data_IF_805985977431
#
_entry.id   IF_805985977431
#
_cell.length_a   1.000
_cell.length_b   1.000
_cell.length_c   1.000
_cell.angle_alpha   90.00
_cell.angle_beta   90.00
_cell.angle_gamma   90.00
#
_symmetry.space_group_name_H-M   'P 1'
#
loop_
_entity.id
_entity.type
_entity.pdbx_description
1 polymer ?
#
# COMPACT_ATOMS: atom_id res chain seq x y z
N UNK A 1 -0.29 -32.58 14.47
CA UNK A 1 -0.80 -31.21 14.93
C UNK A 1 -2.68 -31.57 14.65
N UNK A 2 -3.53 -31.74 14.69
CA UNK A 2 -5.25 -31.76 14.29
C UNK A 2 -5.18 -30.33 15.14
N UNK A 3 -6.58 -30.32 13.89
CA UNK A 3 -7.21 -28.73 13.86
C UNK A 3 -7.74 -28.55 15.29
N UNK A 4 -7.67 -27.07 15.89
CA UNK A 4 -8.36 -26.85 17.39
C UNK A 4 -7.15 -27.55 18.52
N UNK A 5 -5.69 -28.17 18.29
CA UNK A 5 -5.28 -28.75 19.02
C UNK A 5 -3.97 -27.60 19.26
N UNK A 6 -3.76 -27.52 21.07
CA UNK A 6 -3.39 -26.54 21.45
C UNK A 6 -1.61 -27.28 21.87
N UNK A 7 -0.78 -26.95 21.72
CA UNK A 7 0.15 -27.24 22.16
C UNK A 7 1.46 -25.46 22.93
N UNK A 8 1.97 -26.08 24.29
CA UNK A 8 3.03 -25.47 24.62
C UNK A 8 4.36 -25.63 23.86
N UNK A 9 4.80 -24.77 23.53
CA UNK A 9 6.94 -25.03 22.49
C UNK A 9 7.63 -24.42 23.10
N UNK A 10 8.44 -24.79 23.45
CA UNK A 10 9.84 -24.21 24.28
C UNK A 10 10.82 -24.29 22.95
N UNK A 11 11.13 -22.67 22.60
CA UNK A 11 11.79 -22.61 21.73
C UNK A 11 13.58 -22.20 22.53
N UNK A 12 14.28 -22.95 22.07
CA UNK A 12 16.43 -22.34 22.71
C UNK A 12 16.39 -20.94 21.79
N UNK A 13 17.34 -19.98 22.67
CA UNK A 13 17.28 -18.76 22.05
C UNK A 13 18.48 -18.79 20.14
N UNK A 14 19.00 -20.11 19.74
CA UNK A 14 19.58 -20.43 19.17
C UNK A 14 18.46 -20.86 17.89
N UNK A 15 17.45 -20.70 18.05
CA UNK A 15 16.45 -21.63 17.22
C UNK A 15 15.44 -20.40 16.87
N UNK A 16 15.78 -18.91 17.24
CA UNK A 16 14.96 -17.73 18.23
C UNK A 16 15.54 -16.88 17.79
N UNK A 17 15.35 -15.69 18.51
CA UNK A 17 16.09 -14.24 18.01
C UNK A 17 17.85 -14.44 18.78
N UNK A 18 18.41 -15.55 19.23
CA UNK A 18 19.60 -15.32 19.34
C UNK A 18 20.24 -14.41 20.39
N UNK A 19 21.56 -14.28 20.04
CA UNK A 19 22.47 -12.78 20.71
C UNK A 19 22.02 -11.79 21.07
N UNK A 20 21.13 -11.39 19.51
CA UNK A 20 20.56 -9.93 19.53
C UNK A 20 19.46 -9.76 20.11
N UNK A 21 18.43 -10.41 20.32
CA UNK A 21 17.04 -10.65 20.54
C UNK A 21 16.26 -9.65 19.56
N UNK A 22 15.05 -9.17 20.13
CA UNK A 22 14.38 -8.09 19.76
C UNK A 22 13.79 -7.35 20.56
N UNK A 23 15.26 -6.60 20.72
CA UNK A 23 14.53 -5.00 21.13
C UNK A 23 13.24 -4.24 20.69
N UNK A 24 12.50 -3.55 21.83
CA UNK A 24 12.45 -3.64 23.26
C UNK A 24 12.13 -4.98 23.98
N UNK A 25 11.19 -5.90 23.32
CA UNK A 25 10.04 -6.92 23.49
C UNK A 25 10.83 -8.71 23.53
N UNK A 26 11.92 -8.90 23.46
CA UNK A 26 12.62 -9.83 23.74
C UNK A 26 14.27 -9.90 23.49
N UNK A 27 14.67 -9.72 24.71
CA UNK A 27 16.51 -9.99 24.80
C UNK A 27 17.14 -10.57 24.21
N UNK A 28 18.51 -10.58 24.71
CA UNK A 28 19.01 -11.54 24.15
C UNK A 28 19.18 -12.74 25.02
N UNK A 29 19.50 -13.58 23.97
CA UNK A 29 19.44 -15.22 24.63
C UNK A 29 18.16 -15.70 25.22
N UNK A 30 17.15 -15.12 25.22
CA UNK A 30 16.00 -15.30 25.66
C UNK A 30 15.30 -16.73 25.19
N UNK A 31 14.90 -17.70 25.98
CA UNK A 31 14.53 -18.68 25.88
C UNK A 31 12.72 -18.70 25.59
N UNK A 32 12.09 -18.72 24.17
CA UNK A 32 10.86 -18.44 24.01
C UNK A 32 9.73 -19.74 24.40
N UNK A 33 8.60 -19.04 25.19
CA UNK A 33 7.13 -20.17 25.77
C UNK A 33 6.14 -19.80 25.07
N UNK A 34 5.85 -20.30 23.67
CA UNK A 34 4.57 -19.94 23.29
C UNK A 34 3.77 -21.07 22.96
N UNK A 35 2.49 -20.64 23.73
CA UNK A 35 1.04 -21.41 23.92
C UNK A 35 0.51 -20.81 22.00
N UNK A 36 0.51 -22.42 21.47
CA UNK A 36 0.28 -21.60 19.75
C UNK A 36 -1.14 -22.98 19.86
N UNK A 37 -2.18 -22.91 19.06
CA UNK A 37 -3.69 -23.41 18.65
C UNK A 37 -3.31 -23.61 17.08
N UNK A 38 -3.46 -24.85 16.31
CA UNK A 38 -4.08 -24.89 14.95
C UNK A 38 -5.01 -24.74 14.56
N UNK A 39 -5.44 -23.58 14.30
CA UNK A 39 -6.95 -23.29 13.45
C UNK A 39 -7.34 -23.63 12.55
N UNK A 40 -6.25 -24.07 11.79
CA UNK A 40 -6.75 -24.65 10.44
C UNK A 40 -5.47 -25.45 9.86
N UNK A 41 -5.81 -26.14 8.23
CA UNK A 41 -4.42 -26.24 8.23
C UNK A 41 -5.29 -26.25 6.24
N UNK A 42 -5.16 -25.34 5.57
CA UNK A 42 -5.16 -25.42 3.98
C UNK A 42 -3.86 -26.11 3.33
N UNK A 43 -4.13 -26.22 2.09
CA UNK A 43 -2.89 -26.31 1.02
C UNK A 43 -2.87 -25.52 0.28
N UNK A 44 -1.79 -24.79 0.49
CA UNK A 44 -1.89 -23.39 -0.31
C UNK A 44 -2.03 -23.16 -1.92
N UNK A 45 -2.94 -22.51 -2.22
CA UNK A 45 -3.37 -22.70 -3.32
C UNK A 45 -2.53 -21.61 -4.13
N UNK A 46 -2.08 -22.35 -5.42
CA UNK A 46 -0.95 -21.68 -6.08
C UNK A 46 -1.65 -20.34 -6.94
N UNK A 47 -2.93 -19.82 -7.10
CA UNK A 47 -3.43 -18.70 -7.13
C UNK A 47 -3.77 -18.13 -6.04
N UNK A 48 -3.33 -18.22 -4.58
CA UNK A 48 -3.40 -17.42 -3.82
C UNK A 48 -1.88 -16.91 -3.71
N UNK A 49 -1.24 -17.80 -4.09
CA UNK A 49 0.58 -17.11 -4.20
C UNK A 49 0.49 -15.94 -5.10
N UNK A 50 -0.32 -16.20 -6.02
CA UNK A 50 -0.25 -15.52 -7.25
C UNK A 50 -0.70 -14.02 -6.87
N UNK A 51 -2.23 -14.16 -6.24
CA UNK A 51 -2.82 -12.91 -5.78
C UNK A 51 -2.36 -12.59 -4.85
N UNK A 52 -1.27 -12.59 -3.78
CA UNK A 52 -0.79 -12.57 -2.33
C UNK A 52 0.57 -11.40 -3.15
N UNK A 53 0.93 -11.81 -3.73
CA UNK A 53 2.29 -11.14 -4.50
C UNK A 53 2.08 -10.67 -5.72
N UNK A 54 1.02 -10.17 -6.70
CA UNK A 54 1.15 -9.92 -7.98
C UNK A 54 0.04 -8.60 -7.33
N UNK A 55 -1.07 -8.86 -6.60
CA UNK A 55 -2.36 -8.07 -6.54
C UNK A 55 -1.81 -6.56 -5.94
N UNK A 56 -0.70 -6.57 -4.64
CA UNK A 56 -0.13 -5.15 -4.50
C UNK A 56 0.33 -4.21 -5.12
N UNK A 57 1.43 -5.23 -6.20
CA UNK A 57 1.86 -4.59 -7.18
C UNK A 57 1.41 -4.03 -8.14
N UNK A 58 0.19 -4.39 -8.33
CA UNK A 58 -0.72 -3.35 -9.49
C UNK A 58 -1.71 -3.03 -9.17
N UNK A 59 -1.59 -2.71 -7.42
CA UNK A 59 -2.43 -1.64 -6.97
C UNK A 59 -1.53 -0.31 -6.69
N UNK A 60 -0.11 -0.50 -6.55
CA UNK A 60 0.63 0.72 -6.51
C UNK A 60 1.36 1.06 -7.56
N UNK A 61 0.89 0.01 -8.57
CA UNK A 61 1.01 0.87 -10.16
C UNK A 61 -0.45 1.66 -10.64
N UNK A 62 -1.85 1.55 -10.10
CA UNK A 62 -2.88 1.42 -11.05
C UNK A 62 -3.57 3.02 -10.23
N UNK A 63 -3.25 2.76 -8.53
CA UNK A 63 -3.76 3.85 -8.16
C UNK A 63 -3.18 5.40 -8.31
N UNK A 64 -1.63 5.47 -8.47
CA UNK A 64 -0.72 6.78 -8.55
C UNK A 64 -0.96 6.75 -10.05
N UNK A 65 -1.55 5.96 -11.57
CA UNK A 65 -1.64 6.52 -12.73
C UNK A 65 -3.09 6.55 -12.49
N UNK A 66 -3.98 6.33 -11.98
CA UNK A 66 -5.51 7.04 -11.62
C UNK A 66 -5.65 8.08 -11.63
N UNK A 67 -4.89 8.64 -10.09
CA UNK A 67 -4.35 9.71 -9.60
C UNK A 67 -3.63 10.99 -10.22
N UNK A 68 -2.92 10.84 -11.35
CA UNK A 68 -2.08 11.16 -12.33
C UNK A 68 -3.46 11.34 -13.46
N UNK A 69 -4.10 10.58 -13.77
CA UNK A 69 -4.43 10.98 -15.37
C UNK A 69 -5.90 12.00 -14.41
N UNK A 70 -6.37 11.38 -13.07
CA UNK A 70 -7.38 12.79 -12.70
C UNK A 70 -6.76 14.30 -12.58
N UNK A 71 -5.61 13.88 -12.21
CA UNK A 71 -5.32 15.25 -11.47
C UNK A 71 -4.81 16.19 -13.35
N UNK A 72 -4.37 15.51 -14.13
CA UNK A 72 -3.82 16.35 -15.67
C UNK A 72 -5.00 16.49 -16.23
N UNK A 73 -6.25 15.35 -15.82
CA UNK A 73 -7.69 15.81 -16.42
C UNK A 73 -8.03 17.49 -15.68
N UNK A 74 -7.92 17.81 -14.83
CA UNK A 74 -8.36 19.11 -13.76
C UNK A 74 -7.13 19.58 -14.40
N UNK A 75 -6.06 19.43 -14.23
CA UNK A 75 -4.83 20.41 -14.86
C UNK A 75 -5.34 21.29 -16.72
N UNK A 76 -5.44 20.10 -17.30
CA UNK A 76 -6.13 20.25 -18.75
C UNK A 76 -7.53 21.32 -18.82
N UNK A 77 -8.48 21.21 -17.84
CA UNK A 77 -9.57 21.41 -17.59
C UNK A 77 -9.87 22.69 -17.12
N UNK A 78 -8.54 23.34 -15.97
CA UNK A 78 -8.32 24.61 -15.83
C UNK A 78 -7.65 25.15 -16.70
N UNK A 79 -6.52 24.85 -17.17
CA UNK A 79 -5.78 25.44 -18.41
C UNK A 79 -6.61 26.28 -19.57
N UNK A 80 -7.34 25.01 -20.03
CA UNK A 80 -8.21 25.61 -20.75
C UNK A 80 -9.46 26.23 -20.62
N UNK A 81 -9.94 26.51 -19.39
CA UNK A 81 -11.05 28.27 -18.94
C UNK A 81 -9.61 29.16 -19.18
N UNK A 82 -8.29 29.26 -18.85
CA UNK A 82 -7.72 30.65 -18.47
C UNK A 82 -7.53 31.22 -20.21
N UNK A 83 -7.09 30.48 -20.92
CA UNK A 83 -7.22 30.42 -22.55
C UNK A 83 -8.23 31.41 -22.88
N UNK A 84 -9.88 31.06 -22.45
CA UNK A 84 -11.19 31.53 -23.15
C UNK A 84 -11.23 32.85 -22.24
N UNK A 85 -10.99 32.67 -21.24
CA UNK A 85 -10.94 34.29 -20.41
C UNK A 85 -9.95 35.12 -20.52
N UNK A 86 -8.84 34.95 -21.32
CA UNK A 86 -7.55 35.93 -21.28
C UNK A 86 -8.32 36.59 -22.88
N UNK A 87 -8.76 35.45 -23.91
CA UNK A 87 -9.68 36.05 -25.26
C UNK A 87 -10.47 36.97 -25.05
N UNK A 88 -11.35 36.86 -24.11
CA UNK A 88 -12.50 37.20 -24.03
C UNK A 88 -12.24 38.98 -23.30
N UNK A 89 -10.94 39.28 -22.66
CA UNK A 89 -11.07 40.04 -21.51
C UNK A 89 -9.78 41.18 -22.59
N UNK A 90 -9.31 40.40 -23.45
CA UNK A 90 -8.85 41.53 -24.99
C UNK A 90 -9.64 41.69 -25.50
N UNK A 91 -10.32 40.77 -25.96
CA UNK A 91 -11.59 41.19 -27.24
C UNK A 91 -12.48 42.52 -26.63
N UNK A 92 -12.76 41.97 -25.27
CA UNK A 92 -13.57 43.32 -24.42
C UNK A 92 -12.96 44.76 -24.72
N UNK A 93 -11.38 44.14 -24.44
CA UNK A 93 -10.72 45.54 -23.98
C UNK A 93 -10.12 46.56 -25.78
N UNK A 94 -10.09 45.68 -26.51
CA UNK A 94 -10.31 46.48 -28.24
C UNK A 94 -11.23 47.04 -28.97
N UNK A 95 -12.23 46.46 -28.13
CA UNK A 95 -13.67 46.89 -28.44
C UNK A 95 -14.00 48.45 -27.41
N UNK A 96 -13.43 48.16 -26.31
CA UNK A 96 -13.19 49.87 -25.47
C UNK A 96 -12.31 51.07 -26.24
N UNK A 97 -11.18 50.48 -27.09
CA UNK A 97 -10.46 51.54 -27.70
C UNK A 97 -10.91 51.95 -29.45
N UNK A 98 -12.00 51.24 -29.71
CA UNK A 98 -12.32 51.49 -31.05
C UNK A 98 -13.76 51.98 -31.19
N UNK A 99 -13.73 53.00 -29.90
CA UNK A 99 -15.52 53.79 -29.49
C UNK A 99 -14.92 54.96 -28.70
#
# INVERSE_FOLDING_TARGET
MCVGEKRRVIIPPQLAYGKRGSPPAVPADAVLQFDVELVGLSRASYWQKVTNDVLPLLCIGLIPALLGLIGYHLYHKASSSRGAKKRLKEEKRNKAKKK
#
